data_IF_579349673508
#
_entry.id   IF_579349673508
#
_cell.length_a   1.000
_cell.length_b   1.000
_cell.length_c   1.000
_cell.angle_alpha   90.00
_cell.angle_beta   90.00
_cell.angle_gamma   90.00
#
_symmetry.space_group_name_H-M   'P 1'
#
loop_
_entity.id
_entity.type
_entity.pdbx_description
1 polymer ?
#
# COMPACT_ATOMS: atom_id res chain seq x y z
N UNK A 1 -20.52 13.06 -32.40
CA UNK A 1 -19.86 13.38 -30.62
C UNK A 1 -18.82 12.78 -30.47
N UNK A 2 -17.69 13.15 -30.35
CA UNK A 2 -16.75 12.97 -29.58
C UNK A 2 -16.92 12.26 -28.57
N UNK A 3 -16.54 11.08 -28.07
CA UNK A 3 -16.47 10.79 -26.71
C UNK A 3 -14.86 11.03 -26.19
N UNK A 4 -15.63 12.21 -25.42
CA UNK A 4 -14.37 12.51 -24.25
C UNK A 4 -14.06 11.48 -23.34
N UNK A 5 -12.93 11.04 -23.49
CA UNK A 5 -12.14 9.99 -23.13
C UNK A 5 -11.71 10.54 -21.66
N UNK A 6 -12.29 10.00 -20.44
CA UNK A 6 -12.45 10.18 -19.39
C UNK A 6 -10.93 9.53 -18.31
N UNK A 7 -10.16 10.13 -18.09
CA UNK A 7 -8.85 8.99 -17.59
C UNK A 7 -8.16 9.76 -16.21
N UNK A 8 -7.78 8.95 -15.42
CA UNK A 8 -7.77 9.30 -13.76
C UNK A 8 -5.88 9.69 -14.07
N UNK A 9 -6.23 10.49 -12.88
CA UNK A 9 -4.91 11.46 -12.65
C UNK A 9 -4.80 11.55 -11.04
N UNK A 10 -3.55 11.26 -10.73
CA UNK A 10 -3.10 10.90 -9.21
C UNK A 10 -3.27 12.48 -8.63
N UNK A 11 -4.27 12.76 -8.00
CA UNK A 11 -4.50 13.88 -7.10
C UNK A 11 -3.91 14.46 -6.12
N UNK A 12 -3.52 13.40 -5.31
CA UNK A 12 -3.04 13.36 -4.10
C UNK A 12 -2.29 11.63 -3.44
N UNK A 13 -1.07 11.71 -3.04
CA UNK A 13 -0.06 10.70 -2.56
C UNK A 13 0.07 11.15 -0.92
N UNK A 14 -0.19 9.87 -0.06
CA UNK A 14 0.26 9.64 1.46
C UNK A 14 1.39 8.14 1.01
N UNK A 15 1.79 7.87 2.83
CA UNK A 15 2.87 7.05 2.82
C UNK A 15 2.87 6.76 4.60
N UNK A 16 2.87 5.56 4.51
CA UNK A 16 3.29 5.24 6.21
C UNK A 16 4.30 4.52 6.33
N UNK A 17 5.09 4.68 6.93
CA UNK A 17 6.55 3.66 7.31
C UNK A 17 6.64 3.83 9.01
N UNK A 18 6.23 2.44 9.38
CA UNK A 18 7.08 2.12 10.69
C UNK A 18 8.05 2.41 11.32
N UNK A 19 8.61 3.46 12.47
CA UNK A 19 9.62 3.99 13.04
C UNK A 19 10.73 3.09 13.36
N UNK A 20 10.31 1.71 14.00
CA UNK A 20 11.32 1.06 14.20
C UNK A 20 11.96 -0.03 12.57
N UNK A 21 13.17 -0.19 13.12
CA UNK A 21 13.58 -0.77 11.46
C UNK A 21 14.97 -1.57 11.92
N UNK A 22 15.39 -3.12 11.56
CA UNK A 22 16.46 -3.23 11.06
C UNK A 22 17.37 -2.96 10.12
N UNK A 23 19.05 -2.32 10.67
CA UNK A 23 19.87 -2.17 10.46
C UNK A 23 20.44 -3.43 9.70
N UNK A 24 21.45 -3.33 8.46
CA UNK A 24 22.69 -4.76 8.71
C UNK A 24 23.30 -5.62 9.18
N UNK A 25 23.76 -4.41 10.15
CA UNK A 25 24.46 -5.50 11.21
C UNK A 25 23.56 -6.06 12.03
N UNK A 26 22.67 -5.54 12.61
CA UNK A 26 21.30 -6.22 13.18
C UNK A 26 21.12 -7.54 12.24
N UNK A 27 20.99 -7.75 11.35
CA UNK A 27 20.87 -8.86 10.47
C UNK A 27 22.03 -10.18 10.72
N UNK A 28 22.90 -9.25 10.55
CA UNK A 28 24.16 -9.94 11.14
C UNK A 28 24.02 -10.69 12.79
N UNK A 29 22.87 -10.85 13.02
CA UNK A 29 22.81 -11.64 14.67
C UNK A 29 21.98 -12.85 14.12
N UNK A 30 21.05 -12.33 13.00
CA UNK A 30 20.18 -13.85 12.53
C UNK A 30 20.86 -14.82 11.85
N UNK A 31 21.77 -13.87 10.48
CA UNK A 31 21.95 -15.35 9.85
C UNK A 31 23.71 -14.73 9.09
N UNK A 32 24.92 -15.40 8.71
CA UNK A 32 25.73 -14.95 8.14
C UNK A 32 25.99 -14.05 6.93
N UNK A 33 26.25 -12.61 7.55
CA UNK A 33 26.06 -12.16 6.44
C UNK A 33 26.50 -10.41 6.85
N UNK A 34 27.10 -9.25 6.39
CA UNK A 34 27.13 -8.04 6.69
C UNK A 34 27.16 -7.57 5.92
N UNK A 35 27.38 -5.47 6.37
CA UNK A 35 26.65 -4.20 5.93
C UNK A 35 27.02 -4.01 4.39
N UNK A 36 28.07 -4.41 4.23
CA UNK A 36 28.86 -4.46 2.62
C UNK A 36 28.61 -5.42 1.57
N UNK A 37 28.21 -6.68 2.14
CA UNK A 37 27.65 -7.77 1.53
C UNK A 37 26.50 -7.36 0.78
N UNK A 38 25.47 -7.08 2.02
CA UNK A 38 24.21 -6.80 1.34
C UNK A 38 24.06 -5.19 0.68
N UNK A 39 24.76 -4.31 0.98
CA UNK A 39 24.70 -3.10 0.12
C UNK A 39 25.10 -3.36 -1.51
N UNK A 40 25.78 -4.04 -1.60
CA UNK A 40 26.63 -4.15 -2.77
C UNK A 40 25.14 -5.08 -3.86
N UNK A 41 24.82 -5.85 -3.03
CA UNK A 41 23.35 -6.78 -3.60
C UNK A 41 22.18 -6.10 -4.03
N UNK A 42 21.76 -5.59 -2.90
CA UNK A 42 20.31 -4.52 -2.75
C UNK A 42 20.88 -3.13 -2.69
N UNK A 43 21.69 -2.49 -2.37
CA UNK A 43 21.43 -0.98 -2.49
C UNK A 43 20.88 -1.08 -0.62
N UNK A 44 20.06 -1.74 0.02
CA UNK A 44 19.29 -1.51 1.16
C UNK A 44 20.37 -1.37 2.57
N UNK A 45 20.01 -0.57 3.26
CA UNK A 45 20.95 -0.10 4.35
C UNK A 45 20.04 -0.40 5.47
N UNK A 46 19.00 -0.49 5.51
CA UNK A 46 17.58 -0.55 6.82
C UNK A 46 16.61 -1.29 6.09
N UNK A 47 15.47 -1.83 6.75
CA UNK A 47 14.06 -2.25 6.73
C UNK A 47 13.57 -2.19 8.21
N UNK A 48 12.60 -1.31 7.70
CA UNK A 48 11.20 -0.55 8.69
C UNK A 48 10.53 -2.68 9.07
N UNK A 49 10.34 -2.33 10.36
CA UNK A 49 9.43 -3.50 10.68
C UNK A 49 8.59 -3.11 11.90
N UNK A 50 6.94 -3.18 11.45
CA UNK A 50 6.24 -3.49 11.95
C UNK A 50 6.11 -4.18 13.36
N UNK A 51 6.34 -3.30 14.35
CA UNK A 51 6.17 -3.87 16.23
C UNK A 51 4.52 -4.04 16.23
N UNK A 52 3.62 -3.26 16.50
CA UNK A 52 2.74 -2.80 16.98
C UNK A 52 1.46 -2.35 16.13
N UNK A 53 2.22 -1.86 14.77
CA UNK A 53 1.54 -1.72 13.21
C UNK A 53 0.94 -2.68 12.78
N UNK A 54 -0.15 -3.04 11.84
CA UNK A 54 -0.95 -4.13 11.48
C UNK A 54 -1.00 -3.19 9.78
N UNK A 55 -0.82 -4.23 8.39
CA UNK A 55 -1.38 -3.85 7.47
C UNK A 55 -2.52 -3.29 6.89
N UNK A 56 -3.36 -3.45 7.87
CA UNK A 56 -4.38 -2.30 8.30
C UNK A 56 -4.44 -1.03 8.73
N UNK A 57 -3.74 -1.02 9.75
CA UNK A 57 -3.22 0.02 10.77
C UNK A 57 -2.41 1.28 9.31
N UNK A 58 -1.54 0.78 8.74
CA UNK A 58 -0.43 1.00 8.01
C UNK A 58 -1.36 1.38 6.93
N UNK A 59 -2.22 1.38 6.29
CA UNK A 59 -3.56 1.49 4.94
C UNK A 59 -3.68 2.83 5.57
N UNK A 60 -4.30 3.04 6.94
CA UNK A 60 -5.11 3.90 7.11
C UNK A 60 -4.50 5.31 7.63
N UNK A 61 -3.32 5.10 7.81
CA UNK A 61 -3.15 6.13 8.05
C UNK A 61 -2.58 6.82 7.03
N UNK A 62 -1.33 5.84 5.60
CA UNK A 62 -1.20 6.16 4.20
C UNK A 62 -2.45 6.78 3.51
N UNK A 63 -3.60 6.03 4.19
CA UNK A 63 -4.92 6.50 2.94
C UNK A 63 -5.42 8.00 3.36
N UNK A 64 -4.92 8.94 4.86
CA UNK A 64 -5.35 9.70 5.56
C UNK A 64 -4.35 10.75 4.99
N UNK A 65 -3.12 10.21 5.23
CA UNK A 65 -1.97 11.54 3.89
C UNK A 65 -2.29 11.84 3.04
N UNK A 66 -2.90 10.81 2.03
CA UNK A 66 -3.31 11.07 0.26
C UNK A 66 -4.52 11.32 0.25
N UNK A 67 -5.71 11.69 1.20
CA UNK A 67 -6.66 12.34 1.28
C UNK A 67 -6.10 13.78 1.43
N UNK A 68 -5.69 14.22 2.77
CA UNK A 68 -5.04 15.73 2.76
C UNK A 68 -4.57 16.17 1.36
N UNK A 69 -3.17 15.56 1.53
CA UNK A 69 -2.91 15.78 -0.21
C UNK A 69 -3.62 16.41 -1.58
N UNK A 70 -4.60 15.35 -1.86
CA UNK A 70 -5.80 15.22 -2.35
C UNK A 70 -6.64 16.17 -2.16
N UNK A 71 -6.82 17.35 -1.15
CA UNK A 71 -7.47 17.67 -0.64
C UNK A 71 -8.98 17.07 -0.37
N UNK A 72 -9.68 15.85 -0.49
CA UNK A 72 -10.60 15.42 -0.42
C UNK A 72 -11.22 15.09 0.83
N UNK A 73 -12.28 14.36 0.89
CA UNK A 73 -13.46 13.76 2.42
C UNK A 73 -13.20 12.06 2.20
N UNK A 74 -13.02 11.79 3.04
CA UNK A 74 -13.42 9.99 2.75
C UNK A 74 -14.65 10.07 2.31
N UNK A 75 -15.77 10.63 2.35
CA UNK A 75 -17.42 10.67 2.16
C UNK A 75 -17.04 11.11 0.42
N UNK A 76 -16.76 12.09 -0.25
CA UNK A 76 -15.98 11.81 -1.67
C UNK A 76 -15.41 10.95 -2.67
N UNK A 77 -15.44 9.59 -1.84
CA UNK A 77 -14.49 8.18 -2.62
C UNK A 77 -15.55 7.50 -2.99
N UNK A 78 -15.68 7.11 -4.05
CA UNK A 78 -16.69 5.88 -4.95
C UNK A 78 -16.17 4.47 -4.42
N UNK A 79 -14.36 4.60 -4.25
CA UNK A 79 -13.87 3.23 -4.60
C UNK A 79 -12.94 3.15 -3.51
N UNK A 80 -12.28 1.96 -2.93
CA UNK A 80 -11.33 1.96 -2.09
C UNK A 80 -10.31 0.58 -2.32
N UNK A 81 -9.60 0.60 -3.43
CA UNK A 81 -8.44 -0.54 -3.71
C UNK A 81 -7.50 -1.21 -2.37
N UNK A 82 -7.55 -2.06 -2.06
CA UNK A 82 -6.39 -2.58 -1.39
C UNK A 82 -5.49 -3.38 -1.69
N UNK A 83 -4.47 -3.13 -2.25
CA UNK A 83 -3.31 -4.21 -2.75
C UNK A 83 -2.49 -4.96 -1.49
N UNK A 84 -2.57 -6.24 -1.09
CA UNK A 84 -2.18 -6.66 -0.07
C UNK A 84 -2.19 -8.24 0.10
N UNK A 85 -0.77 -8.88 0.53
CA UNK A 85 -0.67 -10.85 0.31
C UNK A 85 -0.40 -10.33 1.85
N UNK A 86 -0.20 -9.76 3.03
CA UNK A 86 -0.46 -9.97 4.05
C UNK A 86 -1.59 -9.13 5.08
N UNK A 87 -2.73 -9.59 4.60
CA UNK A 87 -3.73 -8.75 5.28
C UNK A 87 -4.47 -9.26 6.84
N UNK A 88 -4.40 -8.65 7.49
CA UNK A 88 -4.89 -9.40 9.30
C UNK A 88 -5.82 -10.41 9.10
N UNK A 89 -7.01 -10.10 8.45
CA UNK A 89 -8.20 -11.18 8.26
C UNK A 89 -8.24 -11.00 6.55
N UNK A 90 -9.03 -12.19 6.64
CA UNK A 90 -9.51 -12.53 5.10
C UNK A 90 -10.97 -12.06 4.73
N UNK A 91 -11.89 -11.92 6.08
CA UNK A 91 -13.19 -11.52 6.28
C UNK A 91 -12.97 -10.96 7.42
N UNK A 92 -13.38 -9.18 7.84
CA UNK A 92 -13.55 -8.26 6.44
C UNK A 92 -12.44 -8.34 5.82
N UNK A 93 -12.63 -8.08 4.57
CA UNK A 93 -10.94 -7.52 3.75
C UNK A 93 -10.37 -6.22 4.12
N UNK A 94 -9.23 -6.33 3.59
CA UNK A 94 -8.66 -4.75 4.65
C UNK A 94 -9.28 -3.64 3.91
N UNK A 95 -9.67 -3.39 2.57
CA UNK A 95 -10.06 -2.32 2.30
C UNK A 95 -11.08 -2.41 2.99
N UNK A 96 -12.16 -3.37 3.54
CA UNK A 96 -13.56 -2.94 4.67
C UNK A 96 -12.96 -2.19 5.36
N UNK A 97 -11.91 -2.85 6.03
CA UNK A 97 -11.58 -1.87 7.30
C UNK A 97 -11.26 -0.53 7.18
N UNK A 98 -10.10 -0.51 6.24
CA UNK A 98 -10.01 0.99 5.61
C UNK A 98 -11.20 2.19 5.49
N UNK A 99 -12.08 1.16 4.95
CA UNK A 99 -13.51 2.47 4.22
C UNK A 99 -14.16 2.63 5.70
N UNK A 100 -13.92 1.17 6.82
CA UNK A 100 -15.06 1.77 8.26
C UNK A 100 -13.96 2.65 8.78
N UNK A 101 -12.34 2.66 8.97
CA UNK A 101 -11.74 3.68 10.21
C UNK A 101 -11.76 4.68 9.09
N UNK A 102 -11.93 5.36 7.94
CA UNK A 102 -12.29 6.48 7.10
C UNK A 102 -12.98 6.83 7.42
N UNK A 103 -14.48 5.99 7.42
CA UNK A 103 -15.48 6.68 7.57
C UNK A 103 -16.30 7.06 6.23
N UNK A 104 -15.75 6.00 4.92
CA UNK A 104 -16.15 6.59 3.50
C UNK A 104 -17.28 5.46 3.24
N UNK A 105 -18.39 6.09 3.62
CA UNK A 105 -19.67 5.03 3.61
C UNK A 105 -20.28 5.16 2.31
N UNK A 106 -19.77 6.11 1.52
CA UNK A 106 -20.12 6.19 -0.39
C UNK A 106 -19.14 4.81 -1.10
N UNK A 107 -18.16 4.81 -0.78
CA UNK A 107 -17.41 3.82 -1.23
C UNK A 107 -17.36 2.38 -1.37
N UNK A 108 -17.39 1.74 -2.57
CA UNK A 108 -17.58 0.15 -2.83
C UNK A 108 -15.48 0.02 -2.42
N UNK A 109 -15.52 -1.03 -2.11
CA UNK A 109 -14.36 -1.09 -1.69
C UNK A 109 -13.98 -3.58 -1.84
N UNK A 110 -12.74 -3.71 -2.41
CA UNK A 110 -12.07 -5.03 -2.19
C UNK A 110 -10.25 -4.86 -2.09
N UNK A 111 -10.06 -6.00 -1.84
CA UNK A 111 -8.98 -6.30 -1.56
C UNK A 111 -8.24 -6.74 -3.26
N UNK A 112 -7.11 -6.38 -3.46
CA UNK A 112 -6.35 -7.13 -4.83
C UNK A 112 -5.14 -7.92 -4.79
N UNK A 113 -4.86 -9.51 -4.28
CA UNK A 113 -3.84 -10.07 -4.25
C UNK A 113 -2.84 -10.22 -5.42
N UNK A 114 -2.00 -10.04 -5.60
CA UNK A 114 -1.06 -9.71 -6.26
C UNK A 114 0.61 -9.02 -6.49
N UNK A 115 0.83 -9.31 -4.75
CA UNK A 115 2.31 -9.40 -4.26
C UNK A 115 2.85 -8.00 -4.99
N UNK A 116 3.87 -7.89 -5.46
CA UNK A 116 4.78 -6.50 -6.09
C UNK A 116 4.07 -5.89 -6.85
N UNK A 117 3.23 -6.86 -7.97
CA UNK A 117 2.65 -6.26 -8.86
C UNK A 117 1.13 -5.43 -8.39
N UNK A 118 0.73 -5.91 -7.34
CA UNK A 118 -0.62 -5.72 -6.85
C UNK A 118 -1.41 -3.81 -6.84
N UNK A 119 0.07 -2.93 -6.67
CA UNK A 119 -0.27 -1.73 -6.82
C UNK A 119 0.06 -0.87 -8.48
N UNK A 120 -0.06 -1.90 -9.39
CA UNK A 120 0.09 -1.63 -10.45
C UNK A 120 -1.31 -1.86 -11.34
N UNK A 121 -1.58 -3.55 -10.72
CA UNK A 121 -3.08 -3.20 -11.09
C UNK A 121 -4.12 -3.08 -10.73
N UNK A 122 -4.15 -2.60 -9.25
CA UNK A 122 -4.80 -1.51 -8.59
C UNK A 122 -5.10 -0.24 -9.18
N UNK A 123 -4.14 0.51 -9.75
CA UNK A 123 -3.85 1.25 -10.53
C UNK A 123 -4.51 1.42 -11.80
N UNK A 124 -4.33 0.70 -12.52
CA UNK A 124 -4.79 0.29 -14.01
C UNK A 124 -6.33 -0.30 -13.67
N UNK A 125 -6.72 -1.10 -12.22
CA UNK A 125 -8.56 -1.29 -12.40
C UNK A 125 -8.88 0.30 -12.24
N UNK A 126 -8.62 1.09 -11.06
CA UNK A 126 -8.83 2.50 -11.38
C UNK A 126 -9.15 3.44 -12.81
N UNK A 127 -8.00 3.04 -13.36
CA UNK A 127 -8.32 3.65 -14.66
C UNK A 127 -9.70 3.21 -15.52
N UNK A 128 -9.63 1.59 -15.87
CA UNK A 128 -10.87 1.05 -16.07
C UNK A 128 -11.71 1.82 -15.94
N UNK A 129 -12.12 2.18 -14.20
CA UNK A 129 -13.56 2.34 -13.85
C UNK A 129 -13.49 3.71 -14.40
N UNK A 130 -12.79 4.56 -14.25
CA UNK A 130 -12.95 6.15 -14.40
C UNK A 130 -12.94 5.90 -15.59
N UNK A 131 -12.46 5.68 -16.78
CA UNK A 131 -12.58 5.30 -18.79
C UNK A 131 -13.86 4.72 -19.05
N UNK A 132 -14.88 3.74 -17.99
CA UNK A 132 -16.18 3.32 -18.08
C UNK A 132 -16.75 4.27 -17.46
N UNK A 133 -16.42 5.45 -16.66
CA UNK A 133 -17.33 6.21 -15.87
C UNK A 133 -18.15 5.46 -14.79
N UNK A 134 -17.41 4.62 -14.25
CA UNK A 134 -18.78 4.21 -13.11
C UNK A 134 -17.60 4.85 -12.01
N UNK A 135 -16.77 5.19 -11.76
CA UNK A 135 -16.05 6.27 -10.61
C UNK A 135 -15.44 7.41 -10.68
N UNK A 136 -15.30 8.50 -10.00
CA UNK A 136 -14.43 9.75 -10.52
C UNK A 136 -13.38 9.84 -9.18
N UNK A 137 -13.48 9.45 -8.14
CA UNK A 137 -12.06 9.56 -7.13
C UNK A 137 -12.43 8.08 -6.47
N UNK A 138 -10.69 7.14 -6.55
CA UNK A 138 -10.63 6.19 -6.42
C UNK A 138 -9.43 6.01 -5.40
N UNK A 139 -9.65 5.79 -4.23
CA UNK A 139 -8.45 5.17 -3.75
C UNK A 139 -7.71 4.17 -3.79
N UNK A 140 -6.63 3.78 -4.07
CA UNK A 140 -5.47 2.48 -4.28
C UNK A 140 -4.51 2.67 -2.95
N UNK A 141 -4.52 1.61 -2.51
CA UNK A 141 -3.75 1.41 -1.27
C UNK A 141 -2.70 0.00 -1.39
N UNK A 142 -0.93 0.83 -1.38
CA UNK A 142 -0.28 -1.11 -1.47
C UNK A 142 0.10 -1.02 0.51
N UNK A 143 -0.37 -1.89 0.53
CA UNK A 143 -0.07 -1.89 2.70
C UNK A 143 0.56 -3.37 3.00
N UNK A 144 1.67 -3.73 3.20
CA UNK A 144 2.54 -4.69 4.14
C UNK A 144 2.78 -5.07 4.95
N UNK A 145 3.10 -6.30 5.85
CA UNK A 145 3.56 -6.79 7.26
C UNK A 145 4.69 -7.76 6.57
N UNK A 146 5.30 -7.95 5.83
CA UNK A 146 6.57 -8.70 4.48
C UNK A 146 7.28 -9.70 6.50
N UNK A 147 7.31 -8.75 7.22
CA UNK A 147 8.46 -8.71 8.56
C UNK A 147 7.93 -10.17 9.09
N UNK A 148 6.20 -10.03 8.92
CA UNK A 148 5.64 -11.51 9.68
C UNK A 148 5.61 -12.75 9.05
N UNK A 149 6.01 -12.71 7.80
CA UNK A 149 6.14 -14.10 7.00
C UNK A 149 7.28 -14.15 6.36
N UNK A 150 8.96 -13.69 6.34
CA UNK A 150 9.94 -13.86 6.07
C UNK A 150 10.44 -14.51 7.31
N UNK A 151 11.12 -15.65 6.58
CA UNK A 151 12.03 -16.99 6.93
C UNK A 151 13.45 -15.87 7.31
N UNK A 152 13.74 -15.39 8.85
CA UNK A 152 14.50 -14.49 9.60
C UNK A 152 15.98 -15.47 9.41
N UNK A 153 15.32 -16.97 9.41
CA UNK A 153 16.96 -17.75 9.31
C UNK A 153 17.42 -17.79 7.80
N UNK A 154 16.89 -17.37 7.04
CA UNK A 154 17.09 -17.62 5.39
C UNK A 154 17.70 -16.39 5.39
N UNK A 155 18.73 -16.19 4.68
CA UNK A 155 19.91 -15.07 3.91
C UNK A 155 19.28 -14.45 2.87
N UNK A 156 18.66 -15.11 2.09
CA UNK A 156 18.25 -14.86 0.63
C UNK A 156 16.98 -14.04 0.46
N UNK A 157 16.33 -14.03 1.86
CA UNK A 157 15.24 -13.24 1.78
C UNK A 157 14.97 -12.22 3.12
N UNK A 158 15.92 -12.57 3.87
CA UNK A 158 15.81 -11.73 5.37
C UNK A 158 16.31 -10.46 4.74
N UNK A 159 17.02 -10.39 4.09
CA UNK A 159 17.72 -9.07 4.02
C UNK A 159 16.84 -8.13 3.16
N UNK A 160 15.49 -8.47 2.20
CA UNK A 160 15.08 -7.87 1.17
C UNK A 160 13.92 -6.84 1.52
N UNK A 161 13.18 -7.63 2.62
CA UNK A 161 11.64 -7.44 2.86
C UNK A 161 11.47 -6.30 4.24
N UNK A 162 10.80 -5.16 4.09
CA UNK A 162 10.23 -4.58 5.35
C UNK A 162 8.81 -4.44 5.32
N UNK A 163 8.32 -3.45 6.18
CA UNK A 163 6.64 -3.51 6.07
C UNK A 163 6.38 -1.89 5.73
N UNK A 164 5.35 -1.35 5.33
CA UNK A 164 4.96 0.08 5.18
C UNK A 164 3.61 0.06 4.27
N UNK A 165 3.20 1.09 4.41
CA UNK A 165 1.86 1.35 2.97
C UNK A 165 2.35 3.08 2.31
N UNK A 166 1.59 2.89 1.62
CA UNK A 166 1.72 3.92 0.29
C UNK A 166 0.32 4.07 -0.17
N UNK A 167 -0.36 5.23 -0.56
CA UNK A 167 -1.66 5.14 -1.28
C UNK A 167 -1.64 6.58 -2.00
N UNK A 168 -2.65 6.57 -2.88
CA UNK A 168 -2.72 7.28 -4.20
C UNK A 168 -4.18 7.64 -4.35
N UNK A 169 -4.51 9.21 -4.44
CA UNK A 169 -5.80 9.01 -4.85
C UNK A 169 -5.98 9.66 -6.23
N UNK A 170 -6.91 8.70 -7.20
CA UNK A 170 -6.87 9.05 -8.68
C UNK A 170 -8.25 9.30 -9.09
N UNK A 171 -8.16 10.59 -9.24
CA UNK A 171 -9.28 11.66 -10.04
C UNK A 171 -9.62 11.33 -10.97
N UNK A 172 -11.07 11.67 -11.86
CA UNK A 172 -11.42 11.80 -13.39
C UNK A 172 -10.93 13.35 -13.45
N UNK A 173 -10.39 13.00 -14.64
CA UNK A 173 -10.37 14.16 -15.70
C UNK A 173 -10.27 13.80 -16.84
N UNK A 174 -10.96 15.21 -17.31
CA UNK A 174 -11.33 15.18 -19.46
C UNK A 174 -9.74 15.35 -19.79
#
# INVERSE_FOLDING_TARGET
>A
MERTTMRGRICGTGSYIPEHYYDNNDLAKFVETNDEWIRERTGIVRRHIAEEDTTVSMAIKAAKNALTDAKLNADDLDLILVSTITPNTVIPSTACEVQKELGAVNATCFDISAACSGFVYAYNTAQAYIAAGMYQNILVIGSETLSGIVNWKDRGSCILFGDGAGAAVICAEE
#
